data_IF_881481872678
#
_entry.id   IF_881481872678
#
_cell.length_a   1.000
_cell.length_b   1.000
_cell.length_c   1.000
_cell.angle_alpha   90.00
_cell.angle_beta   90.00
_cell.angle_gamma   90.00
#
_symmetry.space_group_name_H-M   'P 1'
#
loop_
_entity.id
_entity.type
_entity.pdbx_description
1 polymer ?
#
# COMPACT_ATOMS: atom_id res chain seq x y z
N UNK A 1 2.77 8.25 24.14
CA UNK A 1 1.25 8.48 23.02
C UNK A 1 1.19 9.62 22.35
N UNK A 2 1.58 9.51 20.69
CA UNK A 2 1.40 10.95 19.79
C UNK A 2 0.17 11.64 20.17
N UNK A 3 0.13 12.85 20.16
CA UNK A 3 -1.12 13.65 20.24
C UNK A 3 -1.18 14.63 18.98
N UNK A 4 -2.14 15.33 18.96
CA UNK A 4 -2.46 16.44 18.33
C UNK A 4 -1.32 17.35 17.99
N UNK A 5 -0.78 17.39 19.55
CA UNK A 5 -0.03 18.74 19.13
C UNK A 5 1.59 17.77 18.81
N UNK A 6 1.67 16.93 19.02
CA UNK A 6 2.64 16.14 18.34
C UNK A 6 2.45 14.77 17.61
N UNK A 7 2.40 15.28 16.50
CA UNK A 7 1.63 13.91 15.99
C UNK A 7 2.87 12.78 15.50
N UNK A 8 2.79 11.65 15.25
CA UNK A 8 3.65 10.83 14.11
C UNK A 8 3.62 11.46 12.95
N UNK A 9 5.31 11.36 12.59
CA UNK A 9 5.94 11.91 10.99
C UNK A 9 5.56 10.96 10.21
N UNK A 10 4.66 10.54 8.97
CA UNK A 10 4.49 10.07 8.35
C UNK A 10 4.96 10.14 7.08
N UNK A 11 5.98 9.18 6.61
CA UNK A 11 6.47 9.57 5.36
C UNK A 11 5.78 8.48 4.09
N UNK A 12 5.16 9.37 3.41
CA UNK A 12 4.79 8.76 2.29
C UNK A 12 5.14 9.10 0.70
N UNK A 13 4.84 8.85 -0.58
CA UNK A 13 5.05 8.79 -1.12
C UNK A 13 4.39 10.16 -2.06
N UNK A 14 4.64 11.20 -2.53
CA UNK A 14 4.30 12.51 -3.16
C UNK A 14 3.81 11.93 -4.76
N UNK A 15 2.49 12.16 -4.71
CA UNK A 15 1.76 12.37 -6.23
C UNK A 15 2.13 13.76 -6.96
N UNK A 16 1.91 13.67 -7.91
CA UNK A 16 1.60 15.13 -8.49
C UNK A 16 0.45 16.00 -7.73
N UNK A 17 0.26 17.47 -8.36
CA UNK A 17 -0.98 18.07 -7.05
C UNK A 17 -2.24 17.89 -7.37
N UNK A 18 -3.10 17.69 -6.81
CA UNK A 18 -2.94 17.86 -5.34
C UNK A 18 -2.20 16.43 -4.82
N UNK A 19 -1.16 16.74 -3.77
CA UNK A 19 -0.27 15.64 -3.29
C UNK A 19 -1.42 14.23 -2.57
N UNK A 20 -1.89 13.28 -2.82
CA UNK A 20 -2.32 12.47 -2.49
C UNK A 20 -1.28 10.48 -2.46
N UNK A 21 -2.18 9.84 -1.62
CA UNK A 21 -1.42 8.79 -1.19
C UNK A 21 -1.65 7.87 -2.52
N UNK A 22 -0.95 7.08 -3.04
CA UNK A 22 -1.21 6.27 -4.00
C UNK A 22 -0.49 5.16 -4.35
N UNK A 23 0.79 4.98 -3.74
CA UNK A 23 1.56 3.47 -3.52
C UNK A 23 0.93 2.59 -2.57
N UNK A 24 0.91 1.20 -2.72
CA UNK A 24 0.03 -0.06 -1.70
C UNK A 24 0.78 0.13 -0.50
N UNK A 25 2.26 0.18 -0.20
CA UNK A 25 2.87 -0.02 1.45
C UNK A 25 2.24 1.61 2.01
N UNK A 26 2.79 2.20 1.66
CA UNK A 26 2.08 3.92 1.89
C UNK A 26 0.13 3.73 2.45
N UNK A 27 0.06 3.25 1.62
CA UNK A 27 -1.87 3.00 1.73
C UNK A 27 -2.09 2.11 3.61
N UNK A 28 -1.25 1.00 3.19
CA UNK A 28 -1.48 0.31 4.58
C UNK A 28 -1.00 0.80 5.85
N UNK A 29 -0.01 1.65 5.95
CA UNK A 29 0.48 2.81 7.20
C UNK A 29 -0.73 3.80 7.14
N UNK A 30 -1.18 4.32 6.08
CA UNK A 30 -2.17 5.27 6.25
C UNK A 30 -3.43 4.49 6.93
N UNK A 31 -3.90 3.89 6.64
CA UNK A 31 -5.26 3.10 6.93
C UNK A 31 -4.65 2.48 8.49
N UNK A 32 -3.72 1.69 8.98
CA UNK A 32 -3.22 1.41 9.82
C UNK A 32 -3.14 2.62 10.95
N UNK A 33 -2.89 3.63 10.79
CA UNK A 33 -2.44 5.03 11.57
C UNK A 33 -3.96 5.64 11.77
N UNK A 34 -4.70 5.10 10.63
CA UNK A 34 -6.29 5.76 10.80
C UNK A 34 -7.13 5.13 11.80
N UNK A 35 -6.78 4.19 11.08
CA UNK A 35 -7.62 2.54 12.13
C UNK A 35 -7.50 2.79 13.57
N UNK A 36 -6.30 3.26 13.82
CA UNK A 36 -5.75 3.06 15.72
C UNK A 36 -6.25 4.37 15.85
N UNK A 37 -6.93 5.00 15.42
CA UNK A 37 -6.63 6.83 15.21
C UNK A 37 -5.58 7.43 15.79
N UNK A 38 -4.63 7.27 15.40
CA UNK A 38 -3.13 7.18 16.14
C UNK A 38 -3.02 8.95 15.27
N UNK A 39 -2.73 9.87 15.94
CA UNK A 39 -2.61 11.04 15.51
C UNK A 39 -1.35 11.11 14.38
N UNK A 40 -1.42 12.00 13.30
CA UNK A 40 -0.01 11.60 12.53
C UNK A 40 0.18 12.70 11.14
N UNK A 41 0.91 13.21 11.07
CA UNK A 41 0.61 14.20 9.95
C UNK A 41 1.65 13.39 8.41
N UNK A 42 1.49 13.87 7.48
CA UNK A 42 2.04 13.37 6.26
C UNK A 42 3.23 14.14 5.95
N UNK A 43 4.38 13.85 6.07
CA UNK A 43 5.95 13.75 5.36
C UNK A 43 5.76 13.48 3.70
N UNK A 44 6.17 14.09 3.08
CA UNK A 44 5.54 13.98 1.43
C UNK A 44 6.92 13.93 1.20
N UNK A 45 7.24 12.73 0.56
CA UNK A 45 8.47 12.20 -0.42
C UNK A 45 8.64 11.95 -1.90
N UNK A 46 9.01 12.91 -2.81
CA UNK A 46 9.16 12.64 -4.16
C UNK A 46 10.01 11.27 -4.17
N UNK A 47 9.66 10.97 -5.10
CA UNK A 47 10.00 9.21 -5.79
C UNK A 47 11.61 9.24 -5.77
N UNK A 48 11.92 9.81 -6.60
CA UNK A 48 14.02 9.57 -6.63
C UNK A 48 14.42 10.54 -5.14
N UNK A 49 13.79 10.96 -4.58
CA UNK A 49 14.84 11.51 -3.01
C UNK A 49 13.64 10.34 -1.82
N UNK A 50 13.62 9.12 -1.80
CA UNK A 50 13.26 8.23 -0.82
C UNK A 50 14.78 7.88 -0.46
N UNK A 51 15.09 7.31 -1.05
CA UNK A 51 16.79 6.87 0.02
C UNK A 51 17.48 8.06 0.26
N UNK A 52 17.36 8.94 -0.39
CA UNK A 52 18.67 10.13 0.24
C UNK A 52 17.54 10.54 1.54
N UNK A 53 16.38 10.29 1.44
CA UNK A 53 15.53 10.83 2.92
C UNK A 53 15.81 9.64 4.11
N UNK A 54 15.69 8.42 3.75
CA UNK A 54 15.55 7.41 5.08
C UNK A 54 17.47 7.08 5.33
N UNK A 55 18.29 7.84 4.20
CA UNK A 55 19.52 7.76 4.73
C UNK A 55 19.98 9.23 5.56
N UNK A 56 19.14 10.45 5.19
CA UNK A 56 19.35 11.80 5.99
C UNK A 56 18.79 11.24 7.42
N UNK A 57 17.86 10.19 7.88
CA UNK A 57 17.18 10.07 9.11
C UNK A 57 17.58 8.64 9.58
N UNK A 58 18.89 8.18 9.10
CA UNK A 58 19.74 7.22 9.72
C UNK A 58 18.71 5.67 9.32
N UNK A 59 17.39 6.34 9.17
CA UNK A 59 16.60 4.60 8.76
C UNK A 59 17.03 3.63 7.79
N UNK A 60 17.63 2.22 7.73
CA UNK A 60 17.98 1.09 7.42
C UNK A 60 16.99 1.26 6.08
N UNK A 61 17.59 0.14 5.25
CA UNK A 61 16.52 -0.50 4.11
C UNK A 61 16.06 -1.14 4.61
N UNK A 62 14.54 -1.59 3.92
CA UNK A 62 14.19 -3.34 4.83
C UNK A 62 13.33 -4.13 3.58
N UNK A 63 14.38 -3.71 2.47
CA UNK A 63 14.60 -4.28 0.90
C UNK A 63 15.42 -4.54 0.66
N UNK A 64 16.10 -5.82 -0.54
CA UNK A 64 17.20 -6.17 -1.47
C UNK A 64 15.95 -5.88 -3.13
N UNK A 65 17.22 -5.57 -3.53
CA UNK A 65 17.06 -6.06 -4.88
C UNK A 65 17.95 -7.41 -5.59
N UNK A 66 17.20 -7.74 -6.47
CA UNK A 66 17.78 -9.61 -6.56
C UNK A 66 19.06 -9.52 -6.71
N UNK A 67 20.06 -8.28 -6.99
CA UNK A 67 21.60 -8.00 -6.51
C UNK A 67 21.48 -8.30 -5.45
N UNK A 68 20.98 -8.22 -4.18
CA UNK A 68 21.49 -7.93 -2.89
C UNK A 68 21.89 -6.91 -2.88
N UNK A 69 21.58 -5.80 -3.72
CA UNK A 69 22.19 -4.57 -3.36
C UNK A 69 20.54 -3.28 -2.39
N UNK A 70 20.93 -2.65 -1.52
CA UNK A 70 19.83 -2.02 -0.52
C UNK A 70 18.78 -1.31 -2.00
N UNK A 71 17.55 -1.41 -1.11
CA UNK A 71 16.11 -1.04 -1.73
C UNK A 71 15.38 -0.24 -0.97
N UNK A 72 15.59 1.29 -0.66
CA UNK A 72 15.30 2.06 0.29
C UNK A 72 13.67 2.09 -0.27
N UNK A 73 12.66 1.83 0.90
CA UNK A 73 11.29 2.24 0.24
C UNK A 73 10.65 2.96 1.46
N UNK A 74 9.26 3.59 0.96
CA UNK A 74 8.54 4.15 2.05
C UNK A 74 7.33 2.94 2.18
N UNK A 75 6.60 3.17 3.21
CA UNK A 75 6.86 3.87 4.36
C UNK A 75 7.75 4.12 5.31
N UNK A 76 7.86 4.77 6.34
CA UNK A 76 8.40 4.95 7.62
C UNK A 76 7.61 5.91 7.95
N UNK A 77 7.61 6.03 9.57
CA UNK A 77 7.51 6.53 10.36
C UNK A 77 7.98 6.84 11.59
N UNK A 78 7.91 8.52 11.97
CA UNK A 78 8.89 8.99 13.29
C UNK A 78 7.83 9.18 14.12
N UNK A 79 8.31 8.47 15.35
CA UNK A 79 7.17 8.61 16.51
C UNK A 79 8.05 9.17 17.88
N UNK A 80 7.74 11.01 17.89
CA UNK A 80 8.44 11.97 18.97
C UNK A 80 8.22 11.36 20.21
N UNK A 81 7.05 10.34 21.18
CA UNK A 81 6.86 9.97 22.20
C UNK A 81 7.80 9.02 22.66
N UNK A 82 8.60 8.40 21.55
CA UNK A 82 9.31 7.33 21.73
C UNK A 82 10.55 7.17 20.78
N UNK A 83 10.95 8.50 20.41
CA UNK A 83 12.29 9.10 19.59
C UNK A 83 12.30 7.58 18.96
N UNK A 84 11.70 7.38 17.84
CA UNK A 84 11.94 5.69 17.10
C UNK A 84 11.63 5.97 15.73
N UNK A 85 11.73 5.71 14.64
CA UNK A 85 11.98 5.27 13.28
C UNK A 85 11.58 3.81 13.22
N UNK A 86 10.03 3.96 12.32
CA UNK A 86 9.86 2.12 12.28
C UNK A 86 10.01 2.37 10.65
N UNK A 87 10.30 1.55 9.78
CA UNK A 87 9.89 1.10 8.58
C UNK A 87 9.42 0.17 8.03
N UNK A 88 9.15 -0.08 6.72
CA UNK A 88 8.50 -1.19 6.28
C UNK A 88 7.11 -0.81 7.03
N UNK A 89 5.68 -1.66 6.23
CA UNK A 89 4.22 -0.78 6.43
C UNK A 89 3.79 -1.93 7.49
N UNK A 90 4.19 -3.54 7.57
CA UNK A 90 4.14 -4.64 8.46
C UNK A 90 4.77 -4.20 9.77
N UNK A 91 5.94 -4.01 9.91
CA UNK A 91 6.65 -3.43 11.19
C UNK A 91 6.04 -2.64 11.83
N UNK A 92 5.43 -1.37 11.28
CA UNK A 92 4.99 -0.06 11.36
C UNK A 92 3.61 -0.69 12.05
N UNK A 93 2.85 -1.73 11.62
CA UNK A 93 1.43 -1.97 12.00
C UNK A 93 1.42 -2.86 13.72
N UNK A 94 2.40 -3.31 13.08
CA UNK A 94 3.10 -4.44 14.51
C UNK A 94 3.82 -2.93 15.78
N UNK A 95 4.32 -2.12 15.50
CA UNK A 95 4.50 -1.25 16.12
C UNK A 95 3.58 -0.67 17.04
N UNK A 96 2.48 -0.10 15.91
CA UNK A 96 0.91 0.64 16.52
C UNK A 96 0.58 -0.06 17.59
N UNK A 97 0.25 -1.42 17.25
CA UNK A 97 -0.13 -2.34 18.42
C UNK A 97 -0.23 -2.58 19.69
N UNK A 98 1.24 -2.54 19.47
CA UNK A 98 2.10 -2.48 20.68
C UNK A 98 2.23 -1.01 21.37
N UNK A 99 2.65 0.01 20.69
CA UNK A 99 2.86 1.21 21.31
C UNK A 99 1.26 2.16 21.72
N UNK A 100 0.28 2.01 20.71
CA UNK A 100 -0.88 2.53 21.29
C UNK A 100 -2.05 1.59 21.32
N UNK A 101 -1.90 0.49 22.16
CA UNK A 101 -3.06 -0.50 22.96
C UNK A 101 -4.49 0.13 23.24
N UNK A 102 -4.31 1.74 23.74
CA UNK A 102 -5.69 2.29 24.39
C UNK A 102 -6.69 2.50 23.37
N UNK A 103 -6.12 2.24 21.81
CA UNK A 103 -7.57 2.90 20.88
C UNK A 103 -8.18 1.38 21.07
N UNK A 104 -8.04 0.70 21.56
CA UNK A 104 -9.19 -0.93 21.74
C UNK A 104 -9.61 -1.32 20.78
N UNK A 105 -8.49 -1.48 19.57
CA UNK A 105 -8.76 -1.85 18.07
C UNK A 105 -7.48 -2.19 17.96
N UNK A 106 -7.35 -3.35 16.86
CA UNK A 106 -6.32 -4.27 17.28
C UNK A 106 -5.93 -5.05 15.31
N UNK A 107 -5.13 -4.90 14.99
CA UNK A 107 -4.34 -4.81 13.68
C UNK A 107 -4.40 -5.94 13.28
N UNK A 108 -3.48 -6.59 14.27
CA UNK A 108 -2.61 -7.73 14.20
C UNK A 108 -3.10 -8.82 15.61
N UNK A 109 -3.86 -9.67 15.68
CA UNK A 109 -3.83 -10.45 16.48
C UNK A 109 -2.56 -11.24 17.06
N UNK A 110 -2.26 -11.07 18.96
CA UNK A 110 -1.13 -11.80 19.05
C UNK A 110 -0.59 -13.12 18.92
N UNK A 111 -1.20 -14.19 18.53
CA UNK A 111 -1.42 -15.22 17.93
C UNK A 111 -1.09 -15.58 16.38
N UNK A 112 -1.08 -14.35 15.71
CA UNK A 112 -1.34 -14.50 14.13
C UNK A 112 -0.31 -13.78 13.11
N UNK A 113 0.34 -13.22 14.30
CA UNK A 113 1.24 -11.95 13.36
C UNK A 113 2.07 -12.50 12.15
N UNK A 114 2.75 -13.66 12.28
CA UNK A 114 3.48 -14.66 11.57
C UNK A 114 2.84 -14.96 10.18
N UNK A 115 1.05 -15.28 10.36
CA UNK A 115 0.19 -15.76 9.57
C UNK A 115 0.00 -14.48 8.43
N UNK A 116 -0.21 -13.59 9.41
CA UNK A 116 -0.47 -11.88 8.37
C UNK A 116 0.84 -11.91 7.91
N UNK A 117 1.76 -11.61 8.12
CA UNK A 117 3.12 -11.54 7.32
C UNK A 117 3.45 -12.23 6.03
N UNK A 118 3.05 -13.64 6.50
CA UNK A 118 3.36 -14.87 4.88
C UNK A 118 1.78 -14.00 3.75
N UNK A 119 0.36 -13.61 4.77
CA UNK A 119 -0.78 -13.26 3.82
C UNK A 119 -0.12 -11.81 3.09
N UNK A 120 0.54 -11.12 3.92
CA UNK A 120 0.57 -9.82 3.18
C UNK A 120 1.77 -10.23 1.86
N UNK A 121 2.86 -10.82 2.35
CA UNK A 121 3.34 -11.33 0.90
C UNK A 121 2.49 -12.04 0.08
N UNK A 122 2.10 -13.05 -0.12
CA UNK A 122 0.99 -13.53 -0.60
C UNK A 122 0.34 -12.13 -1.32
N UNK A 123 -0.08 -11.35 -0.93
CA UNK A 123 -0.88 -10.44 -1.49
C UNK A 123 -0.20 -9.54 -2.36
N UNK A 124 1.16 -9.06 -1.35
CA UNK A 124 2.26 -8.29 -2.78
C UNK A 124 2.43 -8.78 -4.33
N UNK A 125 2.94 -10.29 -3.76
CA UNK A 125 3.04 -10.99 -4.93
C UNK A 125 1.96 -10.99 -5.72
N UNK A 126 0.70 -11.32 -5.87
CA UNK A 126 -0.12 -11.69 -6.16
C UNK A 126 -0.36 -10.10 -6.68
N UNK A 127 -1.12 -9.13 -6.42
CA UNK A 127 -0.79 -7.60 -7.09
C UNK A 127 0.32 -6.81 -7.87
N UNK A 128 1.42 -7.72 -7.74
CA UNK A 128 2.60 -7.14 -8.34
C UNK A 128 3.01 -7.47 -9.53
N UNK A 129 2.06 -8.72 -9.61
CA UNK A 129 1.65 -9.45 -10.97
C UNK A 129 2.09 -8.58 -11.71
N UNK A 130 0.25 -8.07 -11.33
CA UNK A 130 -0.99 -7.32 -12.46
C UNK A 130 -0.60 -5.84 -12.66
N UNK A 131 0.73 -5.12 -11.58
CA UNK A 131 0.97 -3.79 -11.79
C UNK A 131 0.62 -2.79 -12.84
N UNK A 132 1.28 -3.50 -14.22
CA UNK A 132 1.38 -3.19 -15.58
C UNK A 132 0.29 -3.02 -16.01
N UNK A 133 -0.83 -3.36 -15.48
CA UNK A 133 -2.35 -2.77 -15.89
C UNK A 133 -2.63 -1.57 -15.88
N UNK A 134 -2.04 -0.80 -14.80
CA UNK A 134 -2.06 0.37 -14.30
C UNK A 134 -0.75 1.20 -14.52
N UNK A 135 0.19 0.94 -14.92
CA UNK A 135 1.48 1.52 -14.23
C UNK A 135 1.81 2.77 -15.11
N UNK A 136 0.87 3.01 -16.53
CA UNK A 136 0.81 4.59 -16.91
C UNK A 136 0.59 5.05 -16.44
N UNK A 137 -0.95 4.90 -15.79
CA UNK A 137 -1.64 6.22 -15.10
C UNK A 137 -1.39 6.66 -13.64
N UNK A 138 0.47 5.89 -13.19
CA UNK A 138 0.90 6.07 -11.93
C UNK A 138 0.72 8.21 -11.95
N UNK A 139 0.02 8.56 -10.52
CA UNK A 139 0.00 9.99 -10.70
C UNK A 139 1.36 10.62 -10.71
N UNK A 140 2.68 10.62 -10.93
CA UNK A 140 3.87 11.40 -10.79
C UNK A 140 3.69 12.70 -10.90
N UNK A 141 4.46 12.93 -9.75
CA UNK A 141 4.35 14.20 -9.98
C UNK A 141 5.43 15.41 -10.99
N UNK A 142 4.45 16.29 -11.65
CA UNK A 142 5.20 16.34 -13.39
C UNK A 142 6.64 17.02 -13.41
N UNK A 143 6.99 17.60 -12.37
CA UNK A 143 8.36 17.98 -12.10
C UNK A 143 9.58 16.92 -11.49
N UNK A 144 9.13 16.21 -11.47
CA UNK A 144 9.90 14.85 -11.04
C UNK A 144 9.64 13.55 -12.01
N UNK A 145 8.85 13.54 -12.54
CA UNK A 145 7.81 12.27 -13.52
C UNK A 145 8.77 11.46 -14.39
N UNK A 146 9.96 12.42 -15.12
CA UNK A 146 10.55 11.78 -16.10
C UNK A 146 11.67 11.39 -15.42
N UNK A 147 12.04 11.57 -14.68
CA UNK A 147 13.79 11.11 -13.12
C UNK A 147 12.59 9.71 -12.66
N UNK A 148 11.21 9.58 -12.25
CA UNK A 148 10.67 8.92 -11.68
C UNK A 148 10.79 7.30 -12.93
N UNK A 149 9.89 7.95 -13.82
CA UNK A 149 10.45 6.56 -14.73
C UNK A 149 11.18 6.35 -15.20
N UNK A 150 12.82 6.65 -14.93
CA UNK A 150 13.94 6.25 -15.90
C UNK A 150 14.32 5.38 -14.42
N UNK A 151 13.82 5.94 -13.36
CA UNK A 151 13.60 4.99 -11.97
C UNK A 151 13.33 3.32 -12.23
N UNK A 152 12.07 3.79 -12.37
CA UNK A 152 11.35 2.35 -12.90
C UNK A 152 11.88 1.62 -14.09
N UNK A 153 12.51 2.21 -15.29
CA UNK A 153 12.91 1.90 -16.38
C UNK A 153 14.03 0.59 -16.49
N UNK A 154 14.95 1.43 -15.44
CA UNK A 154 16.56 1.07 -14.62
C UNK A 154 15.97 -0.66 -13.90
N UNK A 155 15.02 -0.06 -12.82
CA UNK A 155 14.44 -1.19 -11.77
C UNK A 155 14.30 -2.46 -12.18
N UNK A 156 12.93 -1.93 -13.39
CA UNK A 156 12.15 -2.95 -14.11
C UNK A 156 13.21 -3.84 -15.11
N UNK A 157 14.17 -3.22 -15.68
CA UNK A 157 15.43 -4.09 -16.69
C UNK A 157 14.68 -4.44 -17.91
N UNK A 158 13.71 -2.80 -17.99
CA UNK A 158 13.14 -2.65 -20.02
C UNK A 158 13.57 -1.25 -20.62
N UNK A 159 13.70 -1.30 -21.32
CA UNK A 159 14.25 -0.70 -22.74
C UNK A 159 13.54 0.77 -22.64
N UNK A 160 12.50 1.33 -22.23
CA UNK A 160 11.92 2.32 -21.99
C UNK A 160 10.46 2.50 -21.77
N UNK A 161 9.82 4.09 -21.03
CA UNK A 161 8.92 3.68 -20.24
C UNK A 161 7.76 3.14 -21.00
N UNK A 162 7.56 3.48 -21.90
CA UNK A 162 6.54 3.27 -23.10
C UNK A 162 6.45 1.24 -22.96
N UNK A 163 7.33 0.50 -23.02
CA UNK A 163 7.46 -0.76 -23.25
C UNK A 163 6.93 -1.21 -22.31
N UNK A 164 6.44 -0.36 -21.37
CA UNK A 164 5.38 -0.88 -20.11
C UNK A 164 3.76 -0.77 -20.10
N UNK A 165 3.61 -0.12 -21.78
CA UNK A 165 2.38 0.44 -21.81
C UNK A 165 1.45 -1.02 -22.67
N UNK A 166 0.53 -1.53 -21.62
CA UNK A 166 -0.45 -2.46 -22.52
C UNK A 166 -1.61 -1.41 -22.51
N UNK A 167 -1.68 -1.69 -24.71
CA UNK A 167 -2.82 -0.94 -25.13
C UNK A 167 -3.69 -1.62 -26.01
N UNK A 168 -4.98 -1.55 -25.91
CA UNK A 168 -6.14 -2.22 -26.83
C UNK A 168 -6.27 -3.29 -26.42
N UNK A 169 -6.60 -4.60 -27.38
CA UNK A 169 -6.96 -5.83 -27.11
C UNK A 169 -5.88 -6.87 -26.64
N UNK A 170 -4.46 -6.35 -26.39
CA UNK A 170 -3.67 -6.92 -25.45
C UNK A 170 -3.91 -7.11 -23.94
N UNK A 171 -4.80 -6.40 -23.11
CA UNK A 171 -4.78 -5.97 -22.09
C UNK A 171 -5.97 -7.05 -21.66
N UNK A 172 -6.73 -7.47 -22.56
CA UNK A 172 -7.63 -8.65 -22.28
C UNK A 172 -7.27 -9.68 -21.59
N UNK A 173 -6.24 -10.11 -22.01
CA UNK A 173 -5.92 -11.66 -21.77
C UNK A 173 -5.42 -11.04 -20.16
N UNK A 174 -4.53 -10.13 -19.90
CA UNK A 174 -4.45 -9.59 -18.50
C UNK A 174 -4.95 -9.71 -17.85
N UNK A 175 -6.26 -8.76 -18.08
CA UNK A 175 -7.35 -8.28 -17.37
C UNK A 175 -8.28 -9.95 -16.81
N UNK A 176 -8.34 -10.96 -17.72
CA UNK A 176 -8.48 -12.53 -17.10
C UNK A 176 -8.48 -13.20 -16.78
N UNK A 177 -6.54 -12.82 -16.75
CA UNK A 177 -5.65 -13.58 -15.99
C UNK A 177 -6.04 -12.77 -14.25
N UNK A 178 -6.07 -11.43 -14.58
CA UNK A 178 -6.44 -11.08 -13.17
C UNK A 178 -7.49 -11.05 -12.38
N UNK A 179 -8.67 -11.02 -13.12
CA UNK A 179 -9.79 -11.80 -12.95
C UNK A 179 -9.36 -12.96 -12.05
N UNK A 180 -8.82 -13.84 -12.87
CA UNK A 180 -9.00 -15.15 -12.62
C UNK A 180 -7.91 -15.58 -10.97
N UNK A 181 -7.01 -14.97 -10.88
CA UNK A 181 -6.14 -14.75 -9.60
C UNK A 181 -6.97 -14.25 -8.74
N UNK A 182 -7.85 -13.45 -8.63
CA UNK A 182 -8.64 -12.56 -7.77
C UNK A 182 -9.89 -13.44 -7.23
N UNK A 183 -10.71 -14.26 -8.34
CA UNK A 183 -11.55 -15.24 -8.48
C UNK A 183 -10.71 -16.49 -7.60
N UNK A 184 -10.20 -16.64 -7.25
CA UNK A 184 -8.89 -17.95 -6.46
C UNK A 184 -8.74 -17.49 -5.26
N UNK A 185 -8.35 -16.07 -5.22
CA UNK A 185 -8.11 -15.40 -3.90
C UNK A 185 -9.40 -15.14 -3.07
N UNK A 186 -10.27 -14.64 -3.99
CA UNK A 186 -12.15 -14.70 -3.17
C UNK A 186 -12.36 -15.60 -2.42
N UNK A 187 -12.03 -16.92 -2.84
CA UNK A 187 -12.13 -18.32 -1.64
C UNK A 187 -11.75 -18.20 -0.48
N UNK A 188 -10.34 -17.06 0.12
CA UNK A 188 -10.17 -17.14 0.90
C UNK A 188 -11.30 -16.50 2.57
N UNK A 189 -12.26 -15.11 1.58
CA UNK A 189 -13.36 -15.20 2.05
C UNK A 189 -15.09 -16.10 2.33
N UNK A 190 -14.29 -16.72 3.21
CA UNK A 190 -15.38 -17.28 3.92
C UNK A 190 -16.54 -17.16 4.51
N UNK A 191 -16.44 -16.02 5.20
CA UNK A 191 -18.02 -15.51 5.71
C UNK A 191 -18.78 -14.92 4.91
N UNK A 192 -20.17 -15.31 5.61
CA UNK A 192 -20.81 -14.75 4.88
C UNK A 192 -21.49 -13.28 5.28
N UNK A 193 -21.18 -12.82 6.52
CA UNK A 193 -21.31 -11.76 7.20
C UNK A 193 -20.20 -11.14 6.82
N UNK A 194 -20.46 -9.77 6.37
CA UNK A 194 -19.18 -8.72 6.59
C UNK A 194 -18.22 -8.56 5.35
N UNK A 195 -17.74 -7.56 4.84
CA UNK A 195 -16.95 -7.06 3.49
C UNK A 195 -15.11 -7.69 3.95
N UNK A 196 -15.30 -7.89 5.33
CA UNK A 196 -13.49 -8.45 5.87
C UNK A 196 -13.27 -9.68 5.51
N UNK A 197 -11.75 -10.06 6.26
CA UNK A 197 -11.77 -11.83 5.60
C UNK A 197 -12.38 -12.44 6.74
N UNK A 198 -11.97 -11.61 8.18
CA UNK A 198 -12.69 -12.10 9.46
C UNK A 198 -14.40 -11.66 9.60
N UNK A 199 -14.49 -11.35 8.59
CA UNK A 199 -16.37 -10.92 8.68
C UNK A 199 -16.12 -9.95 9.01
N UNK A 200 -17.12 -9.50 9.91
CA UNK A 200 -17.29 -8.05 10.13
C UNK A 200 -16.25 -7.58 10.69
N UNK A 201 -15.35 -8.02 11.46
CA UNK A 201 -14.17 -7.20 11.86
C UNK A 201 -12.92 -7.08 10.98
N UNK A 202 -12.75 -5.68 10.86
CA UNK A 202 -11.34 -5.47 10.12
C UNK A 202 -9.96 -5.58 11.07
N UNK A 203 -9.49 -6.44 10.18
CA UNK A 203 -7.84 -6.44 10.41
C UNK A 203 -6.81 -5.75 8.90
N UNK A 204 -5.64 -6.22 9.88
CA UNK A 204 -4.32 -6.17 8.57
C UNK A 204 -4.72 -6.54 7.73
N UNK A 205 -4.94 -7.75 7.47
CA UNK A 205 -5.12 -8.71 6.34
C UNK A 205 -5.97 -8.10 5.35
N UNK A 206 -7.14 -7.03 6.24
CA UNK A 206 -8.05 -6.05 5.26
C UNK A 206 -7.50 -5.35 4.61
N UNK A 207 -6.43 -4.70 5.70
CA UNK A 207 -6.03 -3.07 4.89
C UNK A 207 -4.76 -3.29 3.69
N UNK A 208 -4.37 -4.46 3.75
CA UNK A 208 -3.12 -4.55 2.81
C UNK A 208 -4.21 -5.31 1.17
N UNK A 209 -5.25 -6.12 1.00
CA UNK A 209 -5.80 -5.85 -0.02
C UNK A 209 -6.41 -4.98 -0.38
N UNK A 210 -7.52 -3.81 0.65
CA UNK A 210 -7.62 -2.07 0.43
C UNK A 210 -6.89 -1.60 -0.09
N UNK A 211 -5.31 -0.94 0.55
CA UNK A 211 -4.23 -0.50 0.35
C UNK A 211 -3.77 -0.51 -1.22
N UNK A 212 -3.99 -1.93 -2.06
CA UNK A 212 -4.02 -2.29 -3.29
C UNK A 212 -4.49 -1.64 -4.32
N UNK A 213 -6.09 -1.91 -3.47
CA UNK A 213 -7.18 -1.76 -4.45
C UNK A 213 -7.44 -0.67 -4.31
N UNK A 214 -6.68 0.32 -3.59
CA UNK A 214 -7.10 1.72 -3.65
C UNK A 214 -5.88 2.47 -4.31
N UNK A 215 -4.59 2.12 -4.90
CA UNK A 215 -3.72 2.10 -5.69
C UNK A 215 -4.40 1.85 -7.35
N UNK A 216 -4.60 0.47 -7.73
CA UNK A 216 -5.94 -0.23 -8.58
C UNK A 216 -6.81 1.16 -8.96
N UNK A 217 -7.48 1.58 -8.28
CA UNK A 217 -8.42 1.97 -8.17
C UNK A 217 -7.87 3.85 -9.09
N UNK A 218 -6.85 4.29 -8.82
CA UNK A 218 -6.11 5.50 -8.92
C UNK A 218 -5.77 5.17 -10.66
N UNK A 219 -5.09 3.77 -11.22
CA UNK A 219 -4.21 3.23 -12.13
C UNK A 219 -4.59 2.82 -13.13
N UNK A 220 -6.06 1.59 -12.59
CA UNK A 220 -6.27 1.06 -13.57
C UNK A 220 -7.90 1.64 -14.70
N UNK A 221 -7.88 1.67 -15.43
CA UNK A 221 -9.02 2.29 -16.16
C UNK A 221 -9.84 1.49 -16.08
N UNK A 222 -9.96 0.06 -16.17
CA UNK A 222 -10.87 -0.95 -16.08
C UNK A 222 -11.44 -0.75 -14.70
N UNK A 223 -11.32 0.37 -14.13
CA UNK A 223 -11.88 -0.08 -12.01
C UNK A 223 -13.14 -0.25 -12.11
N UNK A 224 -13.80 0.15 -12.96
CA UNK A 224 -15.69 -0.10 -12.51
C UNK A 224 -15.97 -1.61 -13.26
N UNK A 225 -15.40 -1.80 -14.04
CA UNK A 225 -15.11 -3.50 -14.48
C UNK A 225 -14.88 -4.46 -12.99
N UNK A 226 -13.77 -4.01 -12.50
CA UNK A 226 -13.19 -4.48 -11.30
C UNK A 226 -14.14 -4.59 -10.73
N UNK A 227 -14.62 -3.55 -9.84
CA UNK A 227 -16.22 -3.14 -8.62
C UNK A 227 -16.99 -4.65 -9.29
N UNK A 228 -16.91 -4.91 -10.49
CA UNK A 228 -18.41 -6.42 -10.81
C UNK A 228 -17.69 -7.14 -10.24
N UNK A 229 -16.32 -7.63 -10.39
CA UNK A 229 -15.91 -8.79 -10.50
C UNK A 229 -16.32 -9.53 -8.67
N UNK A 230 -16.37 -11.25 -8.92
CA UNK A 230 -16.67 -11.79 -7.87
C UNK A 230 -17.71 -11.43 -7.42
N UNK A 231 -18.83 -10.91 -7.80
CA UNK A 231 -19.86 -9.92 -7.17
C UNK A 231 -19.84 -8.67 -6.57
N UNK A 232 -19.12 -8.63 -6.83
CA UNK A 232 -18.45 -6.84 -6.17
C UNK A 232 -17.91 -7.23 -4.86
N UNK A 233 -17.14 -8.06 -4.45
CA UNK A 233 -16.27 -8.01 -3.36
C UNK A 233 -15.24 -7.33 -2.92
N UNK A 234 -14.67 -7.02 -4.61
CA UNK A 234 -13.52 -5.69 -3.88
C UNK A 234 -13.91 -4.71 -4.02
N UNK A 235 -15.84 -3.99 -4.26
CA UNK A 235 -15.75 -3.09 -4.22
C UNK A 235 -16.33 -2.61 -2.82
N UNK A 236 -17.20 -3.92 -2.39
CA UNK A 236 -17.47 -3.67 -1.14
C UNK A 236 -16.54 -3.97 0.12
N UNK A 237 -15.15 -4.61 -0.08
CA UNK A 237 -13.93 -3.53 0.73
C UNK A 237 -13.58 -2.56 0.71
N UNK A 238 -13.22 -1.74 -0.56
CA UNK A 238 -13.21 -0.79 -0.52
C UNK A 238 -14.25 0.39 0.15
N UNK A 239 -15.06 -0.15 0.24
CA UNK A 239 -16.41 1.46 0.38
C UNK A 239 -16.58 0.41 2.44
N UNK A 240 -16.19 -0.56 3.12
CA UNK A 240 -16.21 -0.59 3.68
C UNK A 240 -15.25 -0.49 4.94
N UNK A 241 -13.66 -0.30 3.83
CA UNK A 241 -12.49 0.67 4.49
C UNK A 241 -12.79 2.47 4.13
N UNK A 242 -13.51 2.72 3.67
CA UNK A 242 -13.52 4.09 3.34
C UNK A 242 -13.49 4.80 4.47
N UNK A 243 -13.84 4.49 5.60
CA UNK A 243 -14.08 5.51 6.92
C UNK A 243 -12.70 5.92 7.34
N UNK A 244 -11.32 5.08 6.96
CA UNK A 244 -10.21 4.84 7.71
C UNK A 244 -9.21 5.49 6.27
N UNK A 245 -10.14 5.48 5.04
CA UNK A 245 -9.11 6.24 4.04
C UNK A 245 -8.42 7.90 3.97
N UNK A 246 -9.11 8.30 5.14
CA UNK A 246 -8.51 10.02 5.03
C UNK A 246 -7.45 10.16 5.09
N UNK A 247 -7.45 11.20 4.03
CA UNK A 247 -5.88 11.63 3.43
C UNK A 247 -5.42 12.97 4.87
N UNK A 248 -4.24 13.28 5.42
CA UNK A 248 -3.95 13.84 6.74
C UNK A 248 -3.12 14.22 6.03
#
# INVERSE_FOLDING_TARGET
MATSSNPIKFFDIASGPPRRTYAPNPWKTRYALNYKSVPYQTEWVELPDIEATRLAHRVAPVRKFPDDSDFYTLPMVYDAATDTYVGDSFDIAVYLDEQYPSSGRCLLPPGSIGVHRAFNAQVDALFTRHVGLGSQNFPFNPETAEQSKADFVARWNIPSWDAIIIKGDARLPLLEAFKADLEDFAKLYKFDSGPFLEGDKMSYADIVVGAWLSMIKMTLPEWDQLCEWQGGRWKRLIDALSPWAEVK
#
